data_IF_148018964968
#
_entry.id   IF_148018964968
#
_cell.length_a   1.000
_cell.length_b   1.000
_cell.length_c   1.000
_cell.angle_alpha   90.00
_cell.angle_beta   90.00
_cell.angle_gamma   90.00
#
_symmetry.space_group_name_H-M   'P 1'
#
loop_
_entity.id
_entity.type
_entity.pdbx_description
1 polymer ?
#
# COMPACT_ATOMS: atom_id res chain seq x y z
N UNK A 1 44.29 1.60 1.40
CA UNK A 1 44.01 2.57 0.29
C UNK A 1 43.48 1.90 -1.09
N UNK A 2 42.46 1.46 -0.86
CA UNK A 2 42.23 0.67 -2.35
C UNK A 2 41.72 1.94 -2.81
N UNK A 3 42.56 1.47 -4.71
CA UNK A 3 42.58 2.51 -5.82
C UNK A 3 41.26 3.19 -6.15
N UNK A 4 41.04 4.98 -5.43
CA UNK A 4 40.16 5.51 -6.29
C UNK A 4 39.88 6.06 -7.86
N UNK A 5 41.33 5.57 -8.18
CA UNK A 5 41.49 6.23 -9.51
C UNK A 5 40.90 5.34 -10.85
N UNK A 6 40.40 4.36 -10.33
CA UNK A 6 39.95 3.52 -11.60
C UNK A 6 38.37 3.63 -12.14
N UNK A 7 37.61 3.67 -11.61
CA UNK A 7 35.94 3.73 -11.33
C UNK A 7 35.37 5.13 -12.47
N UNK A 8 35.28 4.32 -13.74
CA UNK A 8 34.73 5.23 -14.83
C UNK A 8 33.69 6.29 -13.90
N UNK A 9 33.76 7.45 -14.27
CA UNK A 9 32.35 8.27 -14.22
C UNK A 9 31.36 8.76 -15.29
N UNK A 10 30.31 8.85 -14.76
CA UNK A 10 29.17 9.41 -16.13
C UNK A 10 28.61 10.65 -15.30
N UNK A 11 28.59 12.21 -15.95
CA UNK A 11 28.51 12.96 -16.38
C UNK A 11 29.48 13.73 -14.75
N UNK A 12 30.77 13.21 -14.81
CA UNK A 12 31.52 14.13 -13.67
C UNK A 12 31.45 13.20 -12.51
N UNK A 13 30.28 12.49 -12.28
CA UNK A 13 29.93 11.15 -10.95
C UNK A 13 30.46 9.89 -10.75
N UNK A 14 30.95 9.11 -9.78
CA UNK A 14 31.26 7.90 -9.90
C UNK A 14 29.85 7.07 -10.40
N UNK A 15 30.27 5.86 -11.08
CA UNK A 15 28.94 5.22 -11.99
C UNK A 15 28.20 4.00 -10.42
N UNK A 16 28.47 4.44 -9.71
CA UNK A 16 28.24 4.02 -8.30
C UNK A 16 26.35 4.89 -8.23
N UNK A 17 26.82 6.06 -8.78
CA UNK A 17 25.40 6.91 -8.11
C UNK A 17 24.51 6.91 -8.94
N UNK A 18 24.51 6.32 -9.97
CA UNK A 18 23.56 6.43 -11.48
C UNK A 18 22.53 4.78 -10.80
N UNK A 19 23.52 4.01 -10.10
CA UNK A 19 22.98 2.76 -9.75
C UNK A 19 21.84 3.23 -8.23
N UNK A 20 22.66 4.10 -7.66
CA UNK A 20 21.91 3.89 -6.16
C UNK A 20 20.60 5.49 -6.45
N UNK A 21 20.66 6.07 -7.61
CA UNK A 21 19.95 6.64 -7.68
C UNK A 21 18.63 6.09 -8.45
N UNK A 22 18.76 5.34 -9.25
CA UNK A 22 17.66 4.13 -9.72
C UNK A 22 17.14 3.15 -8.64
N UNK A 23 18.38 2.55 -7.85
CA UNK A 23 17.29 2.04 -6.62
C UNK A 23 16.79 2.84 -5.68
N UNK A 24 16.72 4.03 -5.51
CA UNK A 24 16.35 5.09 -4.52
C UNK A 24 14.95 5.36 -5.51
N UNK A 25 14.85 6.00 -6.58
CA UNK A 25 14.25 6.21 -6.96
C UNK A 25 12.64 5.34 -7.07
N UNK A 26 13.68 4.17 -7.61
CA UNK A 26 12.01 2.84 -7.60
C UNK A 26 11.34 2.53 -6.13
N UNK A 27 12.71 1.98 -5.18
CA UNK A 27 12.12 2.25 -3.66
C UNK A 27 11.18 3.05 -3.15
N UNK A 28 11.46 4.46 -3.78
CA UNK A 28 10.35 5.47 -3.08
C UNK A 28 9.32 5.15 -4.14
N UNK A 29 9.22 4.57 -5.16
CA UNK A 29 8.00 4.48 -6.06
C UNK A 29 7.33 3.37 -5.53
N UNK A 30 7.82 2.47 -4.81
CA UNK A 30 7.11 1.50 -4.27
C UNK A 30 6.74 1.86 -3.16
N UNK A 31 7.22 2.34 -2.40
CA UNK A 31 7.03 2.94 -0.78
C UNK A 31 5.68 3.98 -0.80
N UNK A 32 6.19 4.71 -1.55
CA UNK A 32 4.65 6.02 -2.20
C UNK A 32 3.43 5.37 -2.69
N UNK A 33 3.79 4.59 -3.68
CA UNK A 33 2.76 4.02 -4.30
C UNK A 33 1.89 2.75 -3.23
N UNK A 34 2.77 2.00 -2.55
CA UNK A 34 1.93 1.57 -1.53
C UNK A 34 1.06 2.29 -0.60
N UNK A 35 1.89 3.07 0.04
CA UNK A 35 1.05 4.22 1.11
C UNK A 35 0.51 4.78 0.51
N UNK A 36 0.12 5.43 -0.54
CA UNK A 36 -0.92 6.56 -0.83
C UNK A 36 -2.21 5.73 -1.34
N UNK A 37 -2.24 4.12 -1.42
CA UNK A 37 -3.33 3.48 -1.89
C UNK A 37 -3.62 2.77 0.02
N UNK A 38 -2.82 2.64 0.94
CA UNK A 38 -3.53 1.61 1.67
C UNK A 38 -4.31 2.11 2.70
N UNK A 39 -4.37 3.69 2.63
CA UNK A 39 -5.79 4.02 3.68
C UNK A 39 -7.08 3.71 2.69
N UNK A 40 -7.02 3.79 1.51
CA UNK A 40 -8.31 3.39 0.86
C UNK A 40 -8.86 1.95 1.15
N UNK A 41 -7.72 1.70 0.69
CA UNK A 41 -7.59 0.16 0.95
C UNK A 41 -8.30 -0.57 1.75
N UNK A 42 -7.75 -0.08 2.84
CA UNK A 42 -8.30 -0.68 4.14
C UNK A 42 -9.61 0.03 4.82
N UNK A 43 -10.14 1.12 3.96
CA UNK A 43 -11.91 1.64 4.27
C UNK A 43 -12.21 0.85 3.09
N UNK A 44 -11.81 0.64 2.17
CA UNK A 44 -13.14 0.25 0.91
C UNK A 44 -13.08 -1.10 0.36
N UNK A 45 -11.63 -1.86 0.53
CA UNK A 45 -11.82 -3.28 0.53
C UNK A 45 -12.08 -4.41 1.82
N UNK A 46 -11.51 -3.36 2.87
CA UNK A 46 -11.61 -4.16 4.36
C UNK A 46 -12.92 -4.00 5.02
N UNK A 47 -13.55 -2.80 4.73
CA UNK A 47 -14.24 -2.00 5.11
C UNK A 47 -13.43 -1.81 6.47
N UNK A 48 -12.60 -1.60 7.00
CA UNK A 48 -12.58 -1.00 8.25
C UNK A 48 -12.73 0.51 8.67
N UNK A 49 -13.00 1.05 9.89
CA UNK A 49 -13.76 2.07 10.14
C UNK A 49 -12.19 3.40 10.02
N UNK A 50 -12.73 4.41 9.86
CA UNK A 50 -12.11 5.09 9.48
C UNK A 50 -10.87 5.51 10.53
N UNK A 51 -11.27 5.36 12.00
CA UNK A 51 -10.67 5.16 13.35
C UNK A 51 -9.41 3.91 12.93
N UNK A 52 -10.30 2.87 13.11
CA UNK A 52 -9.33 1.54 12.66
C UNK A 52 -7.82 2.09 11.26
N UNK A 53 -8.61 2.76 9.81
CA UNK A 53 -7.97 3.11 9.38
C UNK A 53 -6.42 3.31 9.51
N UNK A 54 -6.92 4.62 10.03
CA UNK A 54 -6.23 5.76 10.42
C UNK A 54 -5.06 5.27 11.25
N UNK A 55 -5.40 4.79 12.55
CA UNK A 55 -4.49 4.07 13.68
C UNK A 55 -3.69 3.14 12.95
N UNK A 56 -3.87 1.82 12.02
CA UNK A 56 -2.98 0.96 11.21
C UNK A 56 -2.27 1.78 10.67
N UNK A 57 -2.58 2.78 9.50
CA UNK A 57 -2.00 3.88 8.70
C UNK A 57 -0.71 4.14 9.37
N UNK A 58 -1.13 5.01 11.05
CA UNK A 58 -0.10 5.80 11.70
C UNK A 58 1.09 4.74 12.46
N UNK A 59 0.36 3.57 12.68
CA UNK A 59 1.42 2.72 13.36
C UNK A 59 2.12 2.22 12.55
N UNK A 60 1.81 1.77 11.29
CA UNK A 60 2.99 1.05 10.18
C UNK A 60 3.84 2.66 9.89
N UNK A 61 3.48 3.77 9.91
CA UNK A 61 4.01 4.71 9.55
C UNK A 61 5.37 5.08 10.40
N UNK A 62 4.35 5.22 12.51
CA UNK A 62 5.56 4.98 13.32
C UNK A 62 6.64 3.72 13.00
N UNK A 63 6.18 2.79 12.77
CA UNK A 63 7.35 1.60 12.82
C UNK A 63 8.60 1.30 11.48
N UNK A 64 7.90 2.04 10.36
CA UNK A 64 8.94 2.23 9.30
C UNK A 64 9.91 3.37 10.00
N UNK A 65 9.61 4.32 10.49
CA UNK A 65 10.64 4.99 11.36
C UNK A 65 12.03 4.08 12.08
N UNK A 66 11.21 3.86 13.24
CA UNK A 66 11.21 3.13 14.44
C UNK A 66 12.35 1.75 13.72
N UNK A 67 12.04 1.15 12.81
CA UNK A 67 13.22 0.07 11.98
C UNK A 67 13.76 0.83 11.18
N UNK A 68 14.01 1.78 10.48
CA UNK A 68 15.28 2.76 9.88
C UNK A 68 16.47 2.37 10.95
N UNK A 69 16.33 2.97 12.40
CA UNK A 69 17.12 2.73 13.66
C UNK A 69 17.75 1.44 13.64
N UNK A 70 16.83 0.73 13.84
CA UNK A 70 17.17 -1.16 13.84
C UNK A 70 17.92 -1.42 13.04
N UNK A 71 17.38 -1.45 11.77
CA UNK A 71 18.03 -1.44 10.71
C UNK A 71 19.53 -1.41 9.91
N UNK A 72 19.45 0.27 10.51
CA UNK A 72 20.82 1.11 10.31
C UNK A 72 21.87 0.46 11.62
N UNK A 73 21.82 0.15 12.77
CA UNK A 73 22.49 -0.62 14.07
C UNK A 73 22.60 -2.09 13.52
N UNK A 74 21.84 -2.76 12.98
CA UNK A 74 22.00 -4.45 12.20
C UNK A 74 22.75 -4.08 11.55
N UNK A 75 22.87 -3.36 11.06
CA UNK A 75 23.71 -3.18 9.40
C UNK A 75 25.14 -2.92 10.07
N UNK A 76 25.64 -1.91 10.83
CA UNK A 76 26.57 -1.60 10.65
C UNK A 76 27.34 -2.66 12.14
N UNK A 77 26.90 -2.85 12.63
CA UNK A 77 27.33 -4.11 13.95
C UNK A 77 27.63 -5.59 12.86
N UNK A 78 26.22 -6.18 12.23
CA UNK A 78 26.71 -7.31 11.80
C UNK A 78 26.69 -7.68 10.11
N UNK A 79 25.92 -7.06 9.45
CA UNK A 79 25.64 -7.37 7.99
C UNK A 79 26.73 -6.33 7.13
N UNK A 80 26.73 -5.19 7.31
CA UNK A 80 27.48 -4.27 6.26
C UNK A 80 26.13 -3.36 5.45
N UNK A 81 26.42 -2.40 5.42
CA UNK A 81 25.54 -1.47 4.38
C UNK A 81 24.77 -2.10 2.95
N UNK A 82 26.03 -2.47 2.64
CA UNK A 82 25.46 -3.37 1.13
C UNK A 82 24.86 -4.52 1.35
N UNK A 83 25.23 -5.53 2.34
CA UNK A 83 24.05 -6.68 2.34
C UNK A 83 22.91 -6.21 3.02
N UNK A 84 22.59 -5.24 3.44
CA UNK A 84 21.67 -4.57 4.57
C UNK A 84 20.47 -4.21 3.52
N UNK A 85 20.93 -3.04 2.60
CA UNK A 85 20.21 -2.68 1.37
C UNK A 85 19.70 -4.13 0.48
N UNK A 86 20.62 -5.08 0.65
CA UNK A 86 19.75 -6.18 -0.28
C UNK A 86 19.14 -6.87 -0.07
N UNK A 87 18.94 -7.06 1.55
CA UNK A 87 18.02 -7.86 1.93
C UNK A 87 16.94 -6.86 2.06
N UNK A 88 16.75 -5.74 2.57
CA UNK A 88 16.24 -4.78 2.41
C UNK A 88 15.18 -4.77 1.56
N UNK A 89 15.78 -4.78 0.18
CA UNK A 89 15.16 -4.69 -1.02
C UNK A 89 14.53 -6.19 -1.43
N UNK A 90 15.11 -7.17 -1.16
CA UNK A 90 13.95 -8.58 -1.18
C UNK A 90 12.63 -8.58 -0.25
N UNK A 91 13.21 -7.97 0.87
CA UNK A 91 11.95 -7.76 1.91
C UNK A 91 11.27 -6.52 1.80
N UNK A 92 11.33 -6.23 0.71
CA UNK A 92 10.16 -4.62 0.37
C UNK A 92 9.50 -5.42 -0.93
N UNK A 93 10.25 -6.40 -1.83
CA UNK A 93 9.74 -6.71 -3.44
C UNK A 93 8.67 -7.44 -2.73
N UNK A 94 9.33 -8.35 -1.78
CA UNK A 94 7.91 -9.93 -1.27
C UNK A 94 6.86 -9.35 -0.60
N UNK A 95 7.39 -7.89 0.27
CA UNK A 95 6.25 -7.25 1.35
C UNK A 95 5.19 -6.71 0.38
N UNK A 96 5.72 -5.96 -0.74
CA UNK A 96 4.95 -5.59 -1.88
C UNK A 96 4.11 -5.97 -2.83
N UNK A 97 4.76 -7.05 -3.44
CA UNK A 97 4.18 -8.49 -3.96
C UNK A 97 2.83 -9.22 -3.18
N UNK A 98 2.97 -9.27 -2.37
CA UNK A 98 2.20 -10.20 -1.10
C UNK A 98 1.30 -8.87 -0.92
N UNK A 99 0.97 -7.72 -0.79
CA UNK A 99 0.29 -7.12 -1.01
C UNK A 99 -1.07 -7.00 -2.41
N UNK A 100 -0.47 -7.31 -3.27
CA UNK A 100 -0.95 -8.13 -4.72
C UNK A 100 -2.15 -9.09 -4.39
N UNK A 101 -2.09 -10.02 -3.40
CA UNK A 101 -2.71 -10.87 -2.58
C UNK A 101 -4.17 -10.54 -2.70
N UNK A 102 -5.05 -9.81 -2.83
CA UNK A 102 -5.78 -9.13 -2.28
C UNK A 102 -6.87 -10.01 -1.40
N UNK A 103 -7.36 -10.83 -2.52
CA UNK A 103 -8.90 -11.59 -2.21
C UNK A 103 -9.88 -11.25 -2.76
N UNK A 104 -10.77 -11.89 -2.27
CA UNK A 104 -12.28 -10.76 -2.31
C UNK A 104 -12.20 -10.07 -1.06
N UNK A 105 -12.70 -8.81 -1.34
CA UNK A 105 -13.03 -7.84 -0.27
C UNK A 105 -14.07 -8.21 0.72
N UNK A 106 -13.70 -7.44 1.84
CA UNK A 106 -15.12 -7.74 2.83
C UNK A 106 -16.30 -7.38 2.37
N UNK A 107 -16.91 -8.22 2.93
CA UNK A 107 -18.33 -8.18 2.80
C UNK A 107 -19.31 -7.23 4.13
N UNK A 108 -20.26 -6.60 3.51
CA UNK A 108 -21.11 -5.92 4.45
C UNK A 108 -22.56 -6.80 4.45
N UNK A 109 -22.90 -7.26 5.53
CA UNK A 109 -24.00 -7.98 5.61
C UNK A 109 -24.83 -7.01 6.45
N UNK A 110 -26.15 -7.43 6.40
CA UNK A 110 -27.52 -6.95 6.65
C UNK A 110 -28.25 -7.81 7.16
N UNK A 111 -28.57 -8.28 8.53
CA UNK A 111 -29.69 -8.97 9.11
C UNK A 111 -31.14 -8.40 9.20
N UNK A 112 -31.95 -8.80 8.88
CA UNK A 112 -32.96 -8.49 8.84
C UNK A 112 -34.09 -9.48 9.04
N UNK A 113 -35.45 -9.90 10.24
CA UNK A 113 -36.36 -11.01 10.15
C UNK A 113 -35.54 -12.27 9.90
N UNK A 114 -34.30 -12.82 10.34
CA UNK A 114 -34.01 -14.02 10.13
C UNK A 114 -33.04 -13.94 9.03
N UNK A 115 -33.36 -13.45 8.08
CA UNK A 115 -33.07 -13.72 6.61
C UNK A 115 -31.08 -12.53 6.80
N UNK A 116 -30.28 -13.05 5.81
CA UNK A 116 -29.28 -12.28 5.74
C UNK A 116 -29.33 -11.54 4.39
N UNK A 117 -28.57 -10.65 4.04
CA UNK A 117 -28.32 -9.67 2.40
C UNK A 117 -27.18 -9.01 3.04
N UNK A 118 -26.65 -9.09 1.78
CA UNK A 118 -25.14 -8.37 1.00
C UNK A 118 -25.90 -6.78 0.76
N UNK A 119 -25.17 -5.89 1.19
CA UNK A 119 -24.81 -4.65 1.32
C UNK A 119 -23.24 -4.20 0.30
N UNK A 120 -23.86 -4.05 -1.21
CA UNK A 120 -22.82 -3.55 -1.92
C UNK A 120 -23.13 -2.03 -2.48
N UNK A 121 -21.75 -1.58 -3.16
CA UNK A 121 -22.02 -0.16 -3.76
C UNK A 121 -21.92 -0.23 -5.31
N UNK A 122 -22.90 0.68 -5.83
CA UNK A 122 -23.06 0.15 -7.52
C UNK A 122 -22.63 1.73 -7.57
N UNK A 123 -20.96 1.64 -8.04
CA UNK A 123 -20.04 3.34 -8.60
C UNK A 123 -20.54 3.17 -10.06
N UNK A 124 -21.28 2.76 -10.82
CA UNK A 124 -21.91 3.07 -11.59
C UNK A 124 -22.39 3.79 -12.42
N UNK A 125 -21.80 4.82 -13.26
CA UNK A 125 -22.89 5.78 -13.89
C UNK A 125 -22.79 7.23 -12.85
N UNK A 126 -21.12 7.54 -11.86
CA UNK A 126 -21.22 8.79 -11.37
C UNK A 126 -21.16 9.13 -9.70
N UNK A 127 -22.50 8.41 -9.69
CA UNK A 127 -23.45 8.54 -7.75
C UNK A 127 -23.15 6.95 -7.58
N UNK A 128 -22.17 6.80 -6.53
CA UNK A 128 -22.34 5.64 -6.14
C UNK A 128 -23.29 5.46 -5.26
N UNK A 129 -23.74 4.20 -5.03
CA UNK A 129 -25.52 3.99 -4.81
C UNK A 129 -25.04 2.58 -3.99
N UNK A 130 -26.01 2.47 -2.98
CA UNK A 130 -26.00 1.74 -2.24
C UNK A 130 -26.81 0.85 -2.38
N UNK A 131 -26.61 -1.02 -2.58
CA UNK A 131 -27.76 -1.78 -3.22
C UNK A 131 -27.43 -2.74 -2.07
N UNK A 132 -28.83 -3.56 -1.71
CA UNK A 132 -29.18 -5.05 -1.29
C UNK A 132 -29.33 -6.01 -1.98
N UNK A 133 -28.29 -6.96 -1.65
CA UNK A 133 -28.29 -7.74 -2.64
C UNK A 133 -28.86 -9.11 -1.82
N UNK A 134 -29.80 -9.99 -2.52
CA UNK A 134 -30.15 -11.12 -1.72
C UNK A 134 -29.97 -12.12 -2.91
N UNK A 135 -29.17 -13.55 -2.34
CA UNK A 135 -28.79 -15.14 -3.77
C UNK A 135 -27.33 -14.86 -3.73
N UNK A 136 -27.15 -15.93 -4.22
CA UNK A 136 -25.87 -15.96 -4.54
C UNK A 136 -25.17 -16.60 -6.47
N UNK A 137 -24.44 -16.06 -6.45
CA UNK A 137 -24.21 -16.23 -8.26
C UNK A 137 -24.80 -15.72 -9.16
N UNK A 138 -24.97 -16.60 -10.16
CA UNK A 138 -25.91 -15.88 -11.10
C UNK A 138 -27.29 -15.38 -11.09
N UNK A 139 -28.28 -16.00 -9.75
CA UNK A 139 -29.14 -15.87 -8.88
C UNK A 139 -29.47 -14.98 -8.20
N UNK A 140 -29.15 -13.48 -8.23
CA UNK A 140 -29.00 -12.47 -7.57
C UNK A 140 -30.09 -11.60 -7.69
N UNK A 141 -31.41 -11.04 -6.88
CA UNK A 141 -32.13 -9.71 -6.99
C UNK A 141 -31.25 -9.08 -5.78
N UNK A 142 -31.48 -7.80 -6.52
CA UNK A 142 -30.97 -6.13 -5.74
C UNK A 142 -31.91 -5.44 -5.95
N UNK A 143 -31.93 -4.14 -4.81
CA UNK A 143 -32.61 -2.80 -5.32
C UNK A 143 -31.59 -2.10 -4.34
N UNK A 144 -31.68 -0.86 -4.77
CA UNK A 144 -30.86 0.44 -4.34
C UNK A 144 -31.66 0.40 -2.76
N UNK A 145 -30.93 0.91 -1.77
CA UNK A 145 -31.18 1.21 -0.61
C UNK A 145 -30.31 3.20 -0.14
N UNK A 146 -31.32 3.46 0.57
CA UNK A 146 -30.49 4.50 1.15
C UNK A 146 -30.79 4.34 2.80
N UNK A 147 -30.08 4.73 3.50
CA UNK A 147 -29.96 5.01 4.93
C UNK A 147 -30.27 6.24 5.19
N UNK A 148 -31.28 6.54 6.37
CA UNK A 148 -31.46 7.90 7.02
C UNK A 148 -31.27 7.72 8.41
N UNK A 149 -31.09 8.40 9.35
CA UNK A 149 -30.82 8.75 11.02
C UNK A 149 -31.85 7.01 11.20
N UNK A 150 -32.79 7.05 10.89
CA UNK A 150 -33.72 6.30 11.76
C UNK A 150 -34.35 4.97 10.75
N UNK A 151 -34.24 5.13 9.29
CA UNK A 151 -34.72 3.95 8.55
C UNK A 151 -33.52 3.32 7.45
N UNK A 152 -33.56 2.69 7.12
CA UNK A 152 -33.46 2.25 5.41
C UNK A 152 -34.22 1.67 4.47
N UNK A 153 -34.66 2.70 3.46
CA UNK A 153 -35.46 2.89 2.87
C UNK A 153 -35.01 1.98 1.57
N UNK A 154 -35.76 1.47 0.77
CA UNK A 154 -35.42 0.04 -0.44
C UNK A 154 -36.64 0.69 -1.50
N UNK A 155 -35.93 0.89 -2.82
CA UNK A 155 -36.02 1.56 -3.91
C UNK A 155 -37.67 0.43 -4.70
N UNK A 156 -36.78 -0.82 -4.35
CA UNK A 156 -37.59 -1.75 -5.27
C UNK A 156 -37.96 -2.92 -3.96
N UNK A 157 -38.67 -2.92 -2.79
CA UNK A 157 -38.57 -3.61 -2.03
C UNK A 157 -39.70 -4.96 -2.33
N UNK A 158 -40.19 -5.12 -3.84
CA UNK A 158 -41.27 -6.14 -3.49
C UNK A 158 -40.52 -7.16 -4.41
N UNK A 159 -38.85 -6.51 -5.26
CA UNK A 159 -38.63 -7.98 -5.53
C UNK A 159 -37.94 -8.89 -4.53
N UNK A 160 -37.50 -7.73 -3.98
CA UNK A 160 -36.78 -8.52 -2.21
C UNK A 160 -37.74 -9.01 -1.68
N UNK A 161 -39.29 -8.76 -1.43
CA UNK A 161 -40.03 -9.19 -0.48
C UNK A 161 -39.54 -8.52 0.67
N UNK A 162 -39.50 -7.54 1.12
CA UNK A 162 -39.24 -6.45 2.04
C UNK A 162 -39.97 -5.38 2.14
N UNK A 163 -40.14 -4.96 3.42
CA UNK A 163 -40.63 -3.80 3.35
C UNK A 163 -40.43 -2.30 2.74
N UNK A 164 -40.74 -1.27 1.98
CA UNK A 164 -40.16 -0.25 1.21
C UNK A 164 -39.26 0.16 2.63
N UNK A 165 -39.56 0.48 3.60
CA UNK A 165 -38.47 1.35 5.06
C UNK A 165 -38.56 -0.22 5.93
N UNK A 166 -37.46 0.12 6.30
CA UNK A 166 -37.11 -0.67 7.85
C UNK A 166 -36.57 -0.01 8.50
N UNK A 167 -37.20 0.21 10.23
CA UNK A 167 -36.50 0.99 11.06
C UNK A 167 -34.92 0.28 11.17
N UNK A 168 -33.85 1.46 11.48
CA UNK A 168 -32.49 0.62 11.99
C UNK A 168 -32.45 -0.20 13.27
N UNK A 169 -32.98 0.16 14.07
CA UNK A 169 -33.05 -0.79 15.41
C UNK A 169 -33.57 -2.56 15.32
N UNK A 170 -34.32 -2.30 14.14
CA UNK A 170 -34.65 -3.96 13.69
C UNK A 170 -33.74 -4.64 12.48
N UNK A 171 -32.46 -3.63 12.65
CA UNK A 171 -31.31 -4.15 11.22
C UNK A 171 -30.06 -4.07 11.83
N UNK A 172 -29.94 -5.61 12.07
CA UNK A 172 -28.06 -5.28 12.55
C UNK A 172 -27.33 -5.50 11.16
N UNK A 173 -26.00 -4.35 11.14
CA UNK A 173 -24.94 -4.10 10.22
C UNK A 173 -23.86 -5.42 10.99
N UNK A 174 -22.88 -5.95 10.17
CA UNK A 174 -21.77 -6.74 10.43
C UNK A 174 -20.96 -7.08 9.07
N UNK A 175 -19.84 -7.02 9.47
CA UNK A 175 -18.72 -7.13 8.10
C UNK A 175 -17.87 -8.41 8.12
N UNK A 176 -18.42 -8.93 7.14
CA UNK A 176 -17.34 -10.45 7.23
C UNK A 176 -16.10 -10.25 6.52
N UNK A 177 -14.81 -10.69 7.10
CA UNK A 177 -13.97 -10.25 6.40
C UNK A 177 -13.00 -11.48 6.55
N UNK A 178 -12.22 -12.04 5.70
CA UNK A 178 -11.74 -13.21 4.45
C UNK A 178 -10.16 -13.14 6.06
N UNK A 179 -9.85 -13.55 7.15
CA UNK A 179 -9.10 -13.42 7.67
C UNK A 179 -8.00 -13.46 7.60
N UNK A 180 -7.46 -15.01 6.23
CA UNK A 180 -6.51 -15.16 5.55
C UNK A 180 -5.88 -14.24 4.92
N UNK A 181 -6.70 -13.36 3.97
CA UNK A 181 -5.86 -11.81 3.71
C UNK A 181 -5.69 -11.20 4.16
N UNK A 182 -6.15 -10.77 5.33
CA UNK A 182 -5.72 -9.79 6.20
C UNK A 182 -4.53 -10.38 7.19
N UNK A 183 -4.32 -11.74 7.39
CA UNK A 183 -2.92 -12.09 7.59
C UNK A 183 -1.83 -11.78 6.61
N UNK A 184 -1.71 -11.85 5.33
CA UNK A 184 -1.23 -11.13 4.35
C UNK A 184 -1.26 -10.30 4.03
N UNK A 185 -1.92 -9.23 4.62
CA UNK A 185 -2.05 -7.91 4.37
C UNK A 185 -0.82 -7.51 5.82
N UNK A 186 -1.14 -7.97 6.68
CA UNK A 186 -0.14 -7.72 8.15
C UNK A 186 1.20 -8.79 7.96
N UNK A 187 1.54 -9.31 7.09
CA UNK A 187 2.44 -9.82 6.60
C UNK A 187 3.62 -9.10 5.85
N UNK A 188 2.77 -9.14 4.92
CA UNK A 188 2.96 -7.59 4.00
C UNK A 188 3.54 -6.47 4.11
N UNK A 189 2.73 -5.77 5.32
CA UNK A 189 3.32 -4.35 5.76
C UNK A 189 4.18 -5.01 6.80
N UNK A 190 4.52 -5.87 7.43
CA UNK A 190 5.83 -6.11 8.46
C UNK A 190 6.61 -6.26 7.34
N UNK A 191 7.25 -7.20 6.65
CA UNK A 191 8.01 -7.16 5.19
C UNK A 191 8.69 -5.77 4.89
N UNK A 192 7.59 -4.87 4.40
CA UNK A 192 7.85 -3.51 4.12
C UNK A 192 8.59 -2.71 4.97
N UNK A 193 7.51 -2.83 6.45
CA UNK A 193 8.70 -2.09 7.19
C UNK A 193 9.87 -2.41 7.51
N UNK A 194 9.86 -3.60 7.70
CA UNK A 194 11.49 -4.49 7.85
C UNK A 194 12.84 -3.79 6.56
N UNK A 195 12.02 -4.00 5.39
CA UNK A 195 12.39 -4.04 4.45
C UNK A 195 12.99 -2.34 4.37
N UNK A 196 12.30 -1.62 4.50
CA UNK A 196 12.53 -0.13 4.59
C UNK A 196 13.78 0.06 5.36
N UNK A 197 13.14 -0.07 6.69
CA UNK A 197 14.31 -0.19 7.75
C UNK A 197 15.61 -0.55 7.17
N UNK A 198 15.42 -1.54 6.90
CA UNK A 198 17.42 -1.74 6.21
C UNK A 198 17.71 -1.50 5.24
N UNK A 199 16.98 -0.77 4.16
CA UNK A 199 17.49 0.02 3.00
C UNK A 199 17.65 1.28 3.33
N UNK A 200 16.81 1.78 3.74
CA UNK A 200 16.53 3.06 4.31
C UNK A 200 17.58 4.15 4.78
N UNK A 201 18.81 3.36 5.86
CA UNK A 201 19.24 4.12 6.56
C UNK A 201 20.81 3.73 6.07
N UNK A 202 20.90 2.64 4.75
CA UNK A 202 22.30 2.20 4.87
C UNK A 202 22.74 2.56 2.92
N UNK A 203 21.18 2.68 2.23
CA UNK A 203 21.92 3.24 0.93
C UNK A 203 22.42 5.03 0.92
N UNK A 204 21.97 5.54 1.85
CA UNK A 204 22.48 7.03 2.12
C UNK A 204 24.10 6.97 2.18
N UNK A 205 24.44 5.84 3.29
CA UNK A 205 25.78 5.44 3.53
C UNK A 205 26.61 5.18 2.45
N UNK A 206 26.26 4.17 1.40
CA UNK A 206 26.83 4.26 0.32
C UNK A 206 26.94 5.24 -0.38
N UNK A 207 25.73 6.27 -0.75
CA UNK A 207 26.27 7.44 -1.70
C UNK A 207 27.30 8.17 -0.92
N UNK A 208 27.41 7.93 0.31
CA UNK A 208 28.42 8.59 0.66
C UNK A 208 29.92 8.32 0.65
N UNK A 209 29.84 6.74 0.59
CA UNK A 209 31.22 6.14 0.48
C UNK A 209 31.96 6.06 -0.60
N UNK A 210 30.99 6.52 -2.12
CA UNK A 210 31.95 6.46 -3.31
C UNK A 210 32.38 8.51 -3.82
N UNK A 211 32.32 9.13 -2.53
CA UNK A 211 33.26 10.36 -2.58
C UNK A 211 34.50 10.47 -1.72
N UNK A 212 35.66 10.73 -2.06
CA UNK A 212 36.63 10.65 -1.24
C UNK A 212 36.61 11.57 -0.21
N UNK A 213 37.58 11.59 0.94
CA UNK A 213 37.43 12.97 2.24
C UNK A 213 37.59 14.25 1.33
N UNK A 214 36.79 14.86 1.57
CA UNK A 214 37.06 16.08 0.92
C UNK A 214 36.88 16.56 -0.63
N UNK A 215 36.03 15.22 -1.32
CA UNK A 215 35.84 15.64 -2.59
C UNK A 215 34.52 16.88 -2.86
N UNK A 216 34.60 17.58 -3.80
CA UNK A 216 33.65 19.05 -3.78
C UNK A 216 32.52 18.56 -4.16
N UNK A 217 32.46 17.22 -5.19
CA UNK A 217 31.14 16.64 -5.91
C UNK A 217 30.38 15.95 -5.01
N UNK A 218 30.37 15.60 -3.68
CA UNK A 218 29.78 14.86 -2.83
C UNK A 218 28.73 15.30 -3.08
N UNK A 219 28.69 16.78 -2.46
CA UNK A 219 27.26 17.58 -2.12
C UNK A 219 26.07 17.62 -3.47
N UNK A 220 27.18 17.64 -4.74
CA UNK A 220 26.15 17.55 -6.04
C UNK A 220 25.60 16.02 -5.78
N UNK A 221 26.53 14.80 -5.48
CA UNK A 221 26.17 14.00 -5.67
C UNK A 221 24.70 13.39 -4.89
N UNK A 222 24.40 13.67 -3.75
CA UNK A 222 23.64 13.50 -2.88
C UNK A 222 22.11 14.33 -3.60
N UNK A 223 22.55 15.37 -4.12
CA UNK A 223 21.30 16.24 -4.52
C UNK A 223 20.84 15.58 -5.73
N UNK A 224 21.24 14.91 -6.68
CA UNK A 224 20.87 13.89 -7.43
C UNK A 224 20.59 12.89 -6.85
N UNK A 225 20.81 12.05 -6.04
CA UNK A 225 20.24 10.73 -5.08
C UNK A 225 19.16 11.20 -4.81
N UNK A 226 18.73 12.57 -4.24
CA UNK A 226 17.26 13.46 -3.48
C UNK A 226 16.88 13.00 -4.54
N UNK A 227 17.05 13.78 -6.15
CA UNK A 227 15.78 13.74 -6.96
C UNK A 227 15.99 12.48 -7.48
N UNK A 228 16.02 11.20 -7.21
CA UNK A 228 15.84 10.31 -7.57
C UNK A 228 14.07 9.88 -6.71
N UNK A 229 14.40 10.38 -5.29
CA UNK A 229 13.67 9.86 -4.11
C UNK A 229 11.92 10.99 -5.07
N UNK A 230 11.93 11.95 -5.34
CA UNK A 230 11.07 13.02 -5.26
C UNK A 230 10.67 12.65 -7.17
N UNK A 231 11.53 11.82 -8.17
CA UNK A 231 11.07 11.59 -8.98
C UNK A 231 9.85 10.26 -8.87
N UNK A 232 10.49 9.29 -7.76
CA UNK A 232 9.82 8.14 -8.14
C UNK A 232 8.32 8.26 -6.90
N UNK A 233 8.44 9.62 -6.12
CA UNK A 233 6.68 9.74 -5.28
C UNK A 233 6.20 10.36 -6.09
N UNK A 234 6.27 10.96 -7.13
CA UNK A 234 5.74 11.89 -7.98
C UNK A 234 5.56 10.81 -9.15
N UNK A 235 5.96 9.59 -9.71
CA UNK A 235 5.70 8.74 -10.57
C UNK A 235 4.54 8.16 -9.51
N UNK A 236 4.99 7.58 -8.37
CA UNK A 236 3.97 6.26 -7.50
C UNK A 236 2.48 6.65 -7.57
N UNK A 237 2.37 8.53 -7.55
CA UNK A 237 1.14 8.75 -6.93
C UNK A 237 0.51 8.64 -8.25
N UNK A 238 0.71 8.74 -9.70
CA UNK A 238 0.27 8.78 -11.17
C UNK A 238 -0.12 7.39 -11.21
N UNK A 239 0.96 6.30 -11.27
CA UNK A 239 0.93 5.08 -12.10
C UNK A 239 0.11 4.01 -11.09
N UNK A 240 0.88 3.86 -9.94
CA UNK A 240 0.20 2.86 -8.62
C UNK A 240 -1.09 3.62 -8.17
N UNK A 241 -1.67 4.94 -8.20
CA UNK A 241 -3.10 5.36 -7.67
C UNK A 241 -3.78 5.25 -8.53
N UNK A 242 -3.39 5.51 -9.72
CA UNK A 242 -4.51 5.71 -11.35
C UNK A 242 -4.60 3.69 -11.25
N UNK A 243 -4.02 3.05 -11.55
CA UNK A 243 -4.30 1.35 -10.92
C UNK A 243 -4.59 0.88 -10.31
N UNK A 244 -4.33 1.43 -8.91
CA UNK A 244 -5.29 0.66 -8.14
C UNK A 244 -6.75 0.95 -7.90
N UNK A 245 -6.76 2.50 -8.24
CA UNK A 245 -8.67 2.53 -8.04
C UNK A 245 -9.22 2.52 -9.25
N UNK A 246 -8.32 2.36 -10.76
CA UNK A 246 -9.08 2.73 -11.76
C UNK A 246 -9.32 0.88 -12.29
N UNK A 247 -8.24 0.15 -11.97
CA UNK A 247 -8.20 -1.27 -12.64
C UNK A 247 -7.81 -2.49 -11.60
N UNK A 248 -7.86 -1.68 -10.09
CA UNK A 248 -7.88 -2.29 -9.11
C UNK A 248 -6.55 -2.58 -8.24
N UNK A 249 -6.61 -3.17 -6.50
CA UNK A 249 -5.68 -2.75 -5.76
C UNK A 249 -4.82 -3.81 -5.90
N UNK A 250 -4.45 -4.54 -6.81
CA UNK A 250 -3.79 -5.72 -7.12
C UNK A 250 -2.48 -5.54 -8.34
N UNK A 251 -3.20 -4.41 -9.05
CA UNK A 251 -1.93 -4.03 -10.01
C UNK A 251 -2.03 -2.79 -9.53
N UNK A 252 -2.01 -1.75 -8.49
CA UNK A 252 -1.34 -0.79 -7.72
C UNK A 252 -0.47 -0.94 -7.03
N UNK A 253 -0.25 -2.25 -6.54
CA UNK A 253 0.35 -2.89 -5.25
C UNK A 253 1.28 -3.84 -6.32
N UNK A 254 0.94 -4.34 -7.38
CA UNK A 254 2.08 -4.98 -8.10
C UNK A 254 3.01 -4.59 -8.92
N UNK A 255 2.90 -3.68 -9.36
CA UNK A 255 3.16 -2.04 -10.20
C UNK A 255 4.47 -1.72 -8.97
N UNK A 256 3.84 -1.15 -7.83
CA UNK A 256 4.92 -1.05 -6.24
C UNK A 256 5.86 -1.92 -6.44
N UNK A 257 5.91 -3.22 -6.53
CA UNK A 257 6.64 -4.50 -6.51
C UNK A 257 7.13 -4.73 -7.23
N UNK A 258 6.83 -4.40 -8.65
CA UNK A 258 7.38 -4.69 -9.95
C UNK A 258 8.75 -3.38 -10.10
N UNK A 259 8.64 -1.92 -9.46
CA UNK A 259 9.19 -1.61 -9.43
C UNK A 259 10.66 -1.17 -8.40
N UNK A 260 10.02 -2.26 -7.77
CA UNK A 260 11.64 -2.74 -6.34
C UNK A 260 12.66 -4.30 -7.09
N UNK A 261 11.83 -4.22 -7.95
CA UNK A 261 12.74 -5.37 -9.23
C UNK A 261 14.02 -4.79 -9.95
N UNK A 262 13.17 -3.41 -10.36
CA UNK A 262 14.03 -2.78 -11.54
C UNK A 262 15.19 -1.97 -10.72
#
# INVERSE_FOLDING_TARGET
>A
MANSAQQGTIFGHPRGLVVLFFTEMWERFSYYGMRGLLIVYLTQHFLFSDERSSLLYGAYTALVFVMTIVGGVLADRYLGARKAVTFGAILLTLGHFGMSFEGDGSKQMLQYAGAEYQITLDARGGDARQMIVSGQGSSYISSYVSFTETSMDIAEPEALGLPASIPRDQITMSVITQEGYLDILYLSLALIIAGVGFLKANISTIVGSLYGFGDARRDSGFTIFYMGINLGAFMASIFCGYLGIVHGWKYGFGLAGFGMLL
#
